data_IF_525827919853
#
_entry.id   IF_525827919853
#
_cell.length_a   1.000
_cell.length_b   1.000
_cell.length_c   1.000
_cell.angle_alpha   90.00
_cell.angle_beta   90.00
_cell.angle_gamma   90.00
#
_symmetry.space_group_name_H-M   'P 1'
#
loop_
_entity.id
_entity.type
_entity.pdbx_description
1 polymer ?
#
# COMPACT_ATOMS: atom_id res chain seq x y z
N UNK A 1 -15.35 -26.87 2.28
CA UNK A 1 -14.29 -27.01 2.96
C UNK A 1 -13.15 -26.31 1.89
N UNK A 2 -12.23 -25.43 2.39
CA UNK A 2 -11.22 -25.58 1.48
C UNK A 2 -9.76 -26.55 1.94
N UNK A 3 -9.03 -26.43 0.97
CA UNK A 3 -7.89 -27.50 0.52
C UNK A 3 -6.68 -26.45 0.56
N UNK A 4 -6.15 -25.43 1.58
CA UNK A 4 -5.16 -24.93 1.21
C UNK A 4 -3.56 -25.50 0.99
N UNK A 5 -2.66 -24.75 0.29
CA UNK A 5 -0.74 -25.24 0.40
C UNK A 5 -0.28 -25.77 1.92
N UNK A 6 -0.55 -24.26 2.33
CA UNK A 6 -0.62 -23.66 3.68
C UNK A 6 -1.18 -22.89 4.39
N UNK A 7 -0.78 -22.92 5.92
CA UNK A 7 -1.42 -22.08 6.64
C UNK A 7 -0.11 -21.41 7.42
N UNK A 8 -0.48 -20.01 7.51
CA UNK A 8 1.00 -19.39 8.25
C UNK A 8 0.10 -18.48 9.03
N UNK A 9 0.48 -18.29 10.49
CA UNK A 9 -0.31 -17.62 11.51
C UNK A 9 0.68 -16.88 11.72
N UNK A 10 0.24 -15.38 12.14
CA UNK A 10 0.53 -14.09 12.19
C UNK A 10 0.24 -13.09 13.06
N UNK A 11 -0.06 -12.59 13.89
CA UNK A 11 -0.49 -12.24 15.02
C UNK A 11 0.02 -10.65 15.39
N UNK A 12 -1.21 -9.70 15.45
CA UNK A 12 -0.62 -8.42 15.62
C UNK A 12 0.18 -8.16 17.58
N UNK A 13 1.57 -8.04 17.46
CA UNK A 13 2.62 -8.40 18.39
C UNK A 13 2.17 -7.30 19.70
N UNK A 14 1.17 -6.51 19.50
CA UNK A 14 0.61 -5.37 20.09
C UNK A 14 -0.49 -5.75 20.92
N UNK A 15 -1.57 -6.33 20.25
CA UNK A 15 -2.33 -6.77 20.47
C UNK A 15 -2.21 -7.66 21.60
N UNK A 16 -1.67 -8.98 20.80
CA UNK A 16 -1.10 -9.97 22.17
C UNK A 16 -0.39 -9.61 22.91
N UNK A 17 0.00 -8.61 23.31
CA UNK A 17 0.80 -8.16 24.53
C UNK A 17 0.01 -7.55 25.57
N UNK A 18 -1.08 -6.58 24.96
CA UNK A 18 -2.25 -6.73 25.32
C UNK A 18 -3.28 -7.44 26.51
N UNK A 19 -2.96 -8.50 25.69
CA UNK A 19 -3.95 -9.99 25.91
C UNK A 19 -3.24 -10.96 26.81
N UNK A 20 -1.82 -10.38 27.09
CA UNK A 20 -0.54 -11.24 27.53
C UNK A 20 -0.25 -12.64 27.25
N UNK A 21 -0.21 -12.77 25.98
CA UNK A 21 0.00 -13.86 24.88
C UNK A 21 1.20 -13.35 24.55
N UNK A 22 2.30 -14.45 23.92
CA UNK A 22 3.39 -14.45 23.25
C UNK A 22 2.70 -14.36 22.22
N UNK A 23 4.09 -13.66 21.23
CA UNK A 23 4.00 -13.33 19.60
C UNK A 23 3.95 -14.42 18.95
N UNK A 24 3.02 -14.04 17.79
CA UNK A 24 3.16 -15.34 16.51
C UNK A 24 3.95 -15.05 15.26
N UNK A 25 4.02 -16.08 14.85
CA UNK A 25 4.84 -15.15 13.11
C UNK A 25 5.08 -16.99 13.14
N UNK A 26 4.30 -17.58 12.29
CA UNK A 26 4.54 -19.66 12.48
C UNK A 26 3.76 -19.81 11.20
N UNK A 27 4.35 -21.05 10.78
CA UNK A 27 3.70 -21.59 9.39
C UNK A 27 3.42 -22.76 10.60
N UNK A 28 1.76 -22.75 10.95
CA UNK A 28 1.08 -23.86 11.58
C UNK A 28 0.44 -25.53 10.99
N UNK A 29 0.91 -24.99 9.59
CA UNK A 29 0.17 -26.41 8.69
C UNK A 29 0.78 -26.19 7.14
N UNK A 30 0.72 -27.48 6.42
CA UNK A 30 1.51 -27.53 5.14
C UNK A 30 2.92 -26.85 5.14
N UNK A 31 3.03 -26.11 3.50
CA UNK A 31 4.07 -25.50 3.06
C UNK A 31 3.70 -23.89 3.64
N UNK A 32 5.77 -23.61 3.86
CA UNK A 32 5.65 -22.19 4.11
C UNK A 32 5.39 -21.72 3.62
N UNK A 33 5.29 -20.17 3.11
CA UNK A 33 5.06 -19.55 2.20
C UNK A 33 6.59 -18.86 1.54
N UNK A 34 6.79 -18.52 0.60
CA UNK A 34 7.67 -17.70 -0.06
C UNK A 34 8.05 -16.60 0.67
N UNK A 35 9.24 -15.73 0.18
CA UNK A 35 9.65 -14.42 1.18
C UNK A 35 8.36 -13.47 0.70
N UNK A 36 8.38 -13.64 -1.01
CA UNK A 36 7.35 -12.61 -1.71
C UNK A 36 6.86 -13.92 -2.09
N UNK A 37 5.01 -13.82 -1.64
CA UNK A 37 4.26 -14.52 -2.48
C UNK A 37 3.26 -13.67 -3.83
N UNK A 38 3.70 -14.52 -4.86
CA UNK A 38 3.11 -13.46 -5.53
C UNK A 38 1.29 -13.93 -5.71
N UNK A 39 0.46 -13.12 -5.67
CA UNK A 39 -0.84 -12.92 -5.74
C UNK A 39 -1.44 -12.03 -6.85
N UNK A 40 -2.69 -12.85 -7.63
CA UNK A 40 -3.50 -11.77 -8.33
C UNK A 40 -4.71 -11.10 -8.00
N UNK A 41 -4.81 -10.03 -8.17
CA UNK A 41 -6.26 -9.36 -8.22
C UNK A 41 -6.60 -7.96 -9.45
N UNK A 42 -7.58 -8.30 -10.22
CA UNK A 42 -8.48 -8.07 -10.51
C UNK A 42 -7.56 -7.61 -11.92
N UNK A 43 -7.00 -8.99 -12.17
CA UNK A 43 -6.10 -9.25 -13.31
C UNK A 43 -4.48 -9.18 -13.40
N UNK A 44 -4.51 -8.24 -12.42
CA UNK A 44 -2.78 -7.62 -12.34
C UNK A 44 -1.98 -8.71 -11.01
N UNK A 45 -0.76 -8.35 -10.80
CA UNK A 45 -0.31 -9.15 -10.32
C UNK A 45 1.08 -8.06 -9.05
N UNK A 46 0.62 -8.83 -7.75
CA UNK A 46 1.40 -8.36 -6.42
C UNK A 46 2.53 -8.95 -5.88
N UNK A 47 3.54 -9.05 -5.27
CA UNK A 47 4.36 -8.86 -4.56
C UNK A 47 3.98 -9.22 -3.34
N UNK A 48 3.56 -10.51 -2.30
CA UNK A 48 3.07 -10.16 -1.16
C UNK A 48 3.92 -10.13 0.28
N UNK A 49 4.66 -9.70 1.16
CA UNK A 49 5.62 -10.53 2.02
C UNK A 49 4.29 -10.67 3.14
N UNK A 50 4.53 -11.75 3.39
CA UNK A 50 3.21 -12.39 4.50
C UNK A 50 4.17 -12.92 6.22
N UNK A 51 5.59 -12.38 5.84
CA UNK A 51 6.26 -12.41 7.08
C UNK A 51 6.06 -11.05 7.70
N UNK A 52 6.66 -9.99 7.17
CA UNK A 52 6.94 -9.14 7.52
C UNK A 52 6.12 -7.95 7.09
N UNK A 53 5.57 -7.45 5.86
CA UNK A 53 4.48 -6.60 5.02
C UNK A 53 3.76 -5.99 5.87
N UNK A 54 2.84 -4.72 6.09
CA UNK A 54 1.87 -4.56 6.72
C UNK A 54 0.99 -5.69 6.35
N UNK A 55 -0.34 -5.99 7.57
CA UNK A 55 -1.81 -6.12 8.20
C UNK A 55 -1.15 -7.76 7.82
N UNK A 56 -1.50 -8.34 6.88
CA UNK A 56 -1.05 -10.12 6.30
C UNK A 56 0.17 -9.72 5.15
N UNK A 57 0.62 -8.48 4.65
CA UNK A 57 1.75 -8.76 3.69
C UNK A 57 0.95 -7.58 2.72
N UNK A 58 -0.49 -7.54 2.12
CA UNK A 58 -0.91 -6.79 1.51
C UNK A 58 -2.65 -6.20 2.20
N UNK A 59 -3.05 -4.67 1.56
CA UNK A 59 -4.23 -4.49 1.59
C UNK A 59 -5.55 -4.49 1.47
N UNK A 60 -6.06 -6.22 1.05
CA UNK A 60 -6.87 -6.71 0.83
C UNK A 60 -7.75 -6.17 0.37
N UNK A 61 -8.16 -5.36 1.98
CA UNK A 61 -9.70 -4.45 2.11
C UNK A 61 -10.10 -3.54 1.25
N UNK A 62 -8.77 -2.83 0.78
CA UNK A 62 -8.95 -1.83 -0.42
C UNK A 62 -8.69 -2.68 -1.50
N UNK A 63 -8.99 -3.27 -2.26
CA UNK A 63 -9.40 -3.96 -3.21
C UNK A 63 -10.53 -3.32 -4.51
N UNK A 64 -11.41 -3.01 -3.54
CA UNK A 64 -12.77 -2.45 -4.24
C UNK A 64 -12.37 -0.79 -4.50
N UNK A 65 -11.92 -0.43 -3.27
CA UNK A 65 -10.97 0.94 -3.88
C UNK A 65 -10.31 0.98 -5.40
N UNK A 66 -8.86 0.33 -4.84
CA UNK A 66 -8.03 0.32 -6.38
C UNK A 66 -9.02 -0.09 -7.63
N UNK A 67 -9.66 -0.67 -7.54
CA UNK A 67 -10.79 -0.89 -8.73
C UNK A 67 -11.54 0.48 -9.07
N UNK A 68 -11.87 0.84 -8.21
CA UNK A 68 -12.72 2.32 -8.13
C UNK A 68 -11.80 3.31 -9.10
N UNK A 69 -10.37 3.68 -8.12
CA UNK A 69 -9.36 4.57 -8.83
C UNK A 69 -9.14 4.29 -10.49
N UNK A 70 -9.02 3.05 -10.29
CA UNK A 70 -8.61 2.82 -11.90
C UNK A 70 -9.78 3.44 -12.93
N UNK A 71 -10.96 3.14 -12.50
CA UNK A 71 -12.23 3.53 -13.66
C UNK A 71 -12.16 5.20 -13.61
N UNK A 72 -11.00 5.74 -12.83
CA UNK A 72 -11.27 7.44 -13.01
C UNK A 72 -9.90 7.84 -13.84
N UNK A 73 -8.64 6.98 -13.82
CA UNK A 73 -7.18 7.19 -14.04
C UNK A 73 -6.98 7.15 -15.17
N UNK A 74 -7.75 6.99 -16.24
CA UNK A 74 -7.70 7.03 -17.70
C UNK A 74 -6.99 8.68 -18.00
N UNK A 75 -6.00 8.57 -18.88
CA UNK A 75 -5.68 9.75 -19.41
C UNK A 75 -5.32 10.99 -18.22
N UNK A 76 -4.82 10.40 -16.65
CA UNK A 76 -4.64 11.59 -15.91
C UNK A 76 -2.96 11.09 -15.32
N UNK A 77 -2.56 12.67 -14.69
CA UNK A 77 -1.53 12.29 -13.95
C UNK A 77 -2.20 12.03 -12.52
N UNK A 78 -1.33 11.16 -12.22
CA UNK A 78 -2.04 10.73 -10.68
C UNK A 78 -1.15 10.97 -9.43
N UNK A 79 -1.02 10.88 -8.33
CA UNK A 79 -0.35 11.18 -7.19
C UNK A 79 -0.84 10.28 -6.44
N UNK A 80 -0.26 9.19 -5.90
CA UNK A 80 -0.54 8.22 -5.02
C UNK A 80 0.36 8.37 -3.46
N UNK A 81 -0.12 8.92 -2.55
CA UNK A 81 0.44 9.10 -1.50
C UNK A 81 -0.55 8.48 -0.55
N UNK A 82 1.21 7.89 0.47
CA UNK A 82 0.70 6.43 1.20
C UNK A 82 0.88 5.21 0.22
N UNK A 83 1.53 5.41 -0.64
CA UNK A 83 1.64 4.44 -1.94
C UNK A 83 1.60 2.79 -1.27
N UNK A 84 2.47 2.82 -0.40
CA UNK A 84 2.83 1.52 0.13
C UNK A 84 3.66 0.67 -0.76
N UNK A 85 3.02 -0.78 -1.19
CA UNK A 85 3.65 -1.71 -2.41
C UNK A 85 3.39 -0.94 -3.80
N UNK A 86 2.69 0.21 -3.64
CA UNK A 86 2.19 0.83 -4.89
C UNK A 86 0.69 0.47 -5.94
N UNK A 87 -0.14 -0.42 -5.03
CA UNK A 87 -1.60 -0.81 -5.63
C UNK A 87 -2.13 0.29 -6.03
N UNK A 88 -2.69 1.06 -5.34
CA UNK A 88 -3.80 2.28 -6.06
C UNK A 88 -2.47 2.98 -7.55
N UNK A 89 -1.44 2.81 -7.59
CA UNK A 89 -0.62 3.58 -8.86
C UNK A 89 -0.52 2.39 -10.24
N UNK A 90 -0.63 0.85 -9.41
CA UNK A 90 -0.41 -0.41 -10.40
C UNK A 90 -1.84 -0.22 -11.09
N UNK A 91 -3.03 -0.16 -10.44
CA UNK A 91 -3.82 -0.05 -11.05
C UNK A 91 -4.39 1.05 -11.81
N UNK A 92 -3.91 2.46 -11.11
CA UNK A 92 -4.15 3.88 -12.48
C UNK A 92 -3.11 3.26 -13.39
N UNK A 93 -2.35 3.22 -13.71
CA UNK A 93 -1.44 2.50 -14.61
C UNK A 93 -1.88 1.60 -16.08
N UNK A 94 -2.49 0.12 -15.17
CA UNK A 94 -3.31 -0.66 -15.88
C UNK A 94 -4.61 0.28 -16.69
N UNK A 95 -5.33 0.99 -16.05
CA UNK A 95 -6.23 1.89 -16.85
C UNK A 95 -6.33 2.84 -17.69
N UNK A 96 -4.79 3.00 -17.85
CA UNK A 96 -4.37 4.23 -18.92
C UNK A 96 -4.10 5.53 -18.28
N UNK A 97 -3.96 5.52 -16.73
CA UNK A 97 -2.92 7.08 -16.78
C UNK A 97 -1.64 7.75 -17.47
N UNK A 98 -1.67 8.60 -17.57
CA UNK A 98 -1.05 9.24 -18.41
C UNK A 98 0.75 9.15 -17.69
N UNK A 99 0.39 9.38 -16.03
CA UNK A 99 1.45 9.09 -15.20
C UNK A 99 1.36 9.03 -13.78
N UNK A 100 1.91 8.20 -12.90
CA UNK A 100 1.89 8.24 -12.00
C UNK A 100 3.17 8.94 -10.61
N UNK A 101 2.84 9.66 -9.76
CA UNK A 101 4.12 9.59 -8.33
C UNK A 101 3.60 9.18 -7.73
N UNK A 102 4.55 8.01 -7.17
CA UNK A 102 4.15 7.26 -6.34
C UNK A 102 5.22 7.86 -4.81
N UNK A 103 4.43 7.68 -3.80
CA UNK A 103 4.80 8.58 -2.51
C UNK A 103 4.83 7.91 -1.45
N UNK A 104 5.91 7.47 -0.64
CA UNK A 104 6.10 6.65 0.84
C UNK A 104 7.13 7.08 1.80
N UNK A 105 7.28 7.07 2.80
CA UNK A 105 8.28 6.79 3.45
C UNK A 105 9.23 6.16 3.95
N UNK A 106 8.73 4.71 4.00
CA UNK A 106 9.40 3.50 3.59
C UNK A 106 9.93 2.79 2.66
N UNK A 107 11.26 2.79 2.59
CA UNK A 107 12.30 2.70 1.86
C UNK A 107 11.55 1.12 1.34
N UNK A 108 11.47 0.05 2.06
CA UNK A 108 11.03 -1.23 1.60
C UNK A 108 9.62 -1.60 1.13
N UNK A 109 9.32 -0.37 1.22
CA UNK A 109 8.03 -0.28 0.20
C UNK A 109 7.76 -0.33 -1.22
N UNK A 110 8.90 0.97 -1.12
CA UNK A 110 9.40 1.28 -2.90
C UNK A 110 9.85 0.65 -3.35
N UNK A 111 10.73 -0.69 -2.53
CA UNK A 111 11.98 -1.48 -3.28
C UNK A 111 10.42 -2.94 -3.68
N UNK A 112 9.66 -3.12 -3.05
CA UNK A 112 8.77 -4.01 -3.38
C UNK A 112 7.33 -2.83 -4.29
N UNK A 113 7.57 -1.95 -4.31
CA UNK A 113 6.75 -1.25 -5.48
C UNK A 113 7.37 -1.66 -6.89
N UNK A 114 8.91 -1.44 -7.19
CA UNK A 114 9.30 -1.63 -8.16
C UNK A 114 8.96 -2.79 -8.99
N UNK A 115 9.54 -4.44 -7.86
CA UNK A 115 8.75 -5.41 -8.27
C UNK A 115 7.90 -5.27 -9.04
N UNK A 116 6.24 -4.76 -8.19
CA UNK A 116 5.54 -4.78 -8.48
C UNK A 116 4.74 -4.02 -10.14
N UNK A 117 5.84 -3.19 -10.24
CA UNK A 117 5.41 -2.35 -11.53
C UNK A 117 6.55 -3.37 -12.41
N UNK A 118 7.19 -3.51 -12.30
CA UNK A 118 8.19 -4.80 -13.25
C UNK A 118 7.30 -5.72 -13.74
N UNK A 119 6.43 -6.25 -12.53
CA UNK A 119 5.82 -7.80 -12.39
C UNK A 119 4.36 -7.38 -13.43
N UNK A 120 4.01 -6.36 -13.44
CA UNK A 120 2.98 -5.42 -14.66
C UNK A 120 3.59 -5.17 -16.21
N UNK A 121 4.76 -5.50 -16.05
CA UNK A 121 4.90 -4.75 -17.28
C UNK A 121 5.12 -3.02 -17.74
N UNK A 122 5.38 -2.10 -16.18
CA UNK A 122 4.77 -0.78 -16.62
C UNK A 122 6.60 -0.31 -16.27
N UNK A 123 6.97 0.58 -17.35
CA UNK A 123 8.04 1.13 -17.02
C UNK A 123 7.49 2.43 -15.61
N UNK A 124 9.00 2.71 -15.12
CA UNK A 124 8.81 3.41 -14.11
C UNK A 124 9.92 4.37 -14.28
N UNK A 125 9.36 5.61 -14.47
CA UNK A 125 10.32 6.90 -14.68
C UNK A 125 10.94 7.30 -13.30
N UNK A 126 12.64 7.71 -13.67
CA UNK A 126 13.11 7.92 -12.37
C UNK A 126 12.54 8.82 -11.21
N UNK A 127 12.04 9.42 -12.09
CA UNK A 127 10.80 10.79 -10.73
C UNK A 127 9.69 10.01 -10.69
N UNK A 128 9.26 9.16 -10.67
CA UNK A 128 7.49 8.34 -10.77
C UNK A 128 7.83 7.95 -8.99
N UNK A 129 8.94 7.48 -8.35
CA UNK A 129 8.98 7.31 -7.01
C UNK A 129 9.42 8.41 -6.49
N UNK A 130 9.03 8.81 -4.88
CA UNK A 130 9.72 9.57 -4.07
C UNK A 130 9.51 9.18 -2.54
N UNK A 131 10.49 8.95 -2.19
CA UNK A 131 10.76 8.27 -0.29
C UNK A 131 10.50 9.87 0.29
N UNK A 132 9.83 10.14 0.81
CA UNK A 132 9.41 11.18 1.83
C UNK A 132 8.29 11.19 2.78
N UNK A 133 8.23 12.40 3.97
CA UNK A 133 6.94 12.15 4.25
C UNK A 133 5.61 13.05 2.99
N UNK A 134 4.45 12.16 3.21
CA UNK A 134 4.06 12.60 2.67
C UNK A 134 3.39 14.29 2.67
N UNK A 135 3.13 14.34 3.60
CA UNK A 135 2.79 15.84 4.24
C UNK A 135 3.64 17.02 3.65
N UNK A 136 5.50 16.78 4.10
CA UNK A 136 6.14 17.74 3.44
C UNK A 136 5.65 17.98 1.97
N UNK A 137 6.00 16.80 1.40
CA UNK A 137 5.71 16.17 -0.34
C UNK A 137 4.66 17.54 -1.07
N UNK A 138 3.64 17.12 -0.18
CA UNK A 138 2.77 17.72 -0.70
C UNK A 138 2.61 19.39 -0.38
N UNK A 139 2.85 19.63 0.96
CA UNK A 139 3.65 21.01 0.75
C UNK A 139 4.41 21.46 -0.54
N UNK A 140 5.60 20.63 -0.58
CA UNK A 140 6.81 21.17 -1.68
C UNK A 140 6.19 21.35 -3.01
N UNK A 141 4.69 19.96 -3.36
CA UNK A 141 4.71 20.36 -4.75
C UNK A 141 3.23 21.69 -4.67
N UNK A 142 3.12 22.18 -3.93
CA UNK A 142 2.22 23.14 -3.67
C UNK A 142 3.05 24.01 -4.10
N UNK A 143 3.66 24.57 -3.12
CA UNK A 143 5.10 25.81 -3.15
C UNK A 143 5.55 25.63 -4.82
N UNK A 144 5.71 24.09 -5.62
CA UNK A 144 6.27 23.94 -6.82
C UNK A 144 5.04 24.23 -8.30
N UNK A 145 4.11 24.79 -7.91
CA UNK A 145 2.58 24.53 -8.33
C UNK A 145 2.52 23.16 -9.24
N UNK A 146 3.21 22.11 -8.63
CA UNK A 146 2.68 21.26 -9.55
C UNK A 146 1.09 20.74 -9.31
N UNK A 147 0.61 20.25 -10.74
CA UNK A 147 -0.56 19.81 -10.46
C UNK A 147 -0.76 18.15 -10.98
N UNK A 148 -1.58 17.78 -10.14
CA UNK A 148 -2.04 16.33 -10.57
C UNK A 148 -3.85 16.47 -10.92
N UNK A 149 -4.09 15.71 -11.86
CA UNK A 149 -5.22 15.29 -12.44
C UNK A 149 -6.42 14.40 -11.65
N UNK A 150 -5.38 13.61 -10.80
CA UNK A 150 -6.32 12.71 -9.40
C UNK A 150 -5.12 12.81 -8.14
N UNK A 151 -6.00 12.58 -6.95
CA UNK A 151 -4.74 12.46 -6.22
C UNK A 151 -5.70 11.68 -4.73
N UNK A 152 -4.46 10.70 -4.93
CA UNK A 152 -5.05 9.11 -3.88
C UNK A 152 -4.10 9.53 -2.25
N UNK A 153 -4.87 9.38 -1.28
CA UNK A 153 -4.27 9.75 0.19
C UNK A 153 -5.28 8.67 0.97
N UNK A 154 -4.27 7.59 1.46
CA UNK A 154 -4.62 6.61 2.23
C UNK A 154 -3.79 6.44 3.65
N UNK A 155 -3.50 7.31 4.27
CA UNK A 155 -2.88 7.44 5.30
C UNK A 155 -3.15 6.57 6.38
N UNK A 156 -2.31 6.03 7.26
CA UNK A 156 -2.66 5.55 8.67
C UNK A 156 -3.50 6.00 9.16
N UNK A 157 -4.18 5.10 9.88
CA UNK A 157 -5.13 5.91 11.25
C UNK A 157 -4.31 6.87 12.11
N UNK A 158 -4.72 8.42 11.92
CA UNK A 158 -4.10 9.12 12.98
C UNK A 158 -4.45 8.88 14.50
N UNK A 159 -5.60 8.42 15.03
CA UNK A 159 -5.98 8.27 16.25
C UNK A 159 -5.74 7.62 17.10
N UNK A 160 -4.40 7.89 17.61
CA UNK A 160 -4.05 7.26 18.83
C UNK A 160 -4.07 8.63 20.08
N UNK A 161 -6.05 8.50 19.97
CA UNK A 161 -6.84 9.08 21.01
C UNK A 161 -6.57 8.37 22.23
N UNK A 162 -5.62 9.72 23.13
CA UNK A 162 -6.14 9.39 24.53
C UNK A 162 -7.84 9.01 25.05
N UNK A 163 -7.97 8.46 26.06
CA UNK A 163 -9.79 8.80 26.04
C UNK A 163 -10.24 10.04 26.49
N UNK A 164 -11.19 10.43 25.10
CA UNK A 164 -12.05 11.64 26.19
C UNK A 164 -11.64 12.98 25.15
N UNK A 165 -10.96 12.90 24.04
CA UNK A 165 -10.94 14.32 23.39
C UNK A 165 -11.61 14.44 22.17
N UNK A 166 -12.65 14.93 21.48
CA UNK A 166 -13.09 15.26 20.21
C UNK A 166 -12.20 15.85 19.02
N UNK A 167 -11.99 15.00 18.34
CA UNK A 167 -11.02 15.24 17.41
C UNK A 167 -11.22 15.95 16.17
N UNK A 168 -10.74 17.00 16.07
CA UNK A 168 -11.00 18.44 14.95
C UNK A 168 -9.73 17.89 13.68
N UNK A 169 -10.17 17.67 12.84
CA UNK A 169 -9.65 17.29 11.15
C UNK A 169 -9.54 18.79 11.06
N UNK A 170 -8.78 19.30 11.31
CA UNK A 170 -8.05 20.57 10.79
C UNK A 170 -7.48 20.74 9.78
N UNK A 171 -7.73 20.15 8.13
CA UNK A 171 -6.34 20.39 7.16
C UNK A 171 -6.95 21.67 6.87
N UNK A 172 -5.83 22.60 6.81
CA UNK A 172 -5.76 24.01 6.52
C UNK A 172 -4.53 24.07 5.92
#
# INVERSE_FOLDING_TARGET
>A
MVNPAGIHERADPAVRKIEGLSPINRTSAGVSPPELLEIKENGLRFFVDIFHGQKTGFYLNQCDNRKTVAEYATAKNVLDGFSYSGGFGVHALSAGAHSVTSVDSSAACLELFGKNYELNNFLIPGDSTIKGDVFQLLRMFREQNRNFDMVILDPAKFAHGAPGEPQSLHLL
#
